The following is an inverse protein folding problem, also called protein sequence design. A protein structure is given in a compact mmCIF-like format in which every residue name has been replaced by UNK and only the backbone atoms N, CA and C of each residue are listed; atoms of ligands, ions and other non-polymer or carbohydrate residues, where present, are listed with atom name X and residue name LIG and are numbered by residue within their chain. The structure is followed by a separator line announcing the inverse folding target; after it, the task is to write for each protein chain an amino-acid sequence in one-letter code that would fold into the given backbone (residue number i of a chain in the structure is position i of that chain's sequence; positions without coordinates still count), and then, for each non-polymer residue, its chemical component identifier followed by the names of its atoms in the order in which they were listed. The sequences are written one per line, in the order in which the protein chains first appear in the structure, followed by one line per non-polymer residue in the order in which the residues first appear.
data_IF_988803992609
#
_entry.id   IF_988803992609
#
_cell.length_a   1.000
_cell.length_b   1.000
_cell.length_c   1.000
_cell.angle_alpha   90.00
_cell.angle_beta   90.00
_cell.angle_gamma   90.00
#
_symmetry.space_group_name_H-M   'P 1'
#
loop_
_entity.id
_entity.type
_entity.pdbx_description
1 polymer ?
#
# COMPACT_ATOMS: atom_id res chain seq x y z
N UNK A 1 -15.52 11.14 5.45
CA UNK A 1 -14.50 11.10 6.50
C UNK A 1 -14.44 9.37 7.26
N UNK A 2 -14.02 8.38 5.63
CA UNK A 2 -13.73 7.04 5.46
C UNK A 2 -12.90 6.32 5.03
N UNK A 3 -12.23 7.57 4.18
CA UNK A 3 -11.42 7.69 2.69
C UNK A 3 -10.26 6.81 3.14
N UNK A 4 -9.68 5.87 4.14
CA UNK A 4 -8.63 5.89 4.88
C UNK A 4 -9.14 4.54 4.95
N UNK A 5 -10.17 4.30 5.47
CA UNK A 5 -10.78 2.94 5.72
C UNK A 5 -10.75 1.69 4.76
N UNK A 6 -11.63 2.98 3.37
CA UNK A 6 -11.95 2.32 1.98
C UNK A 6 -10.56 1.97 1.32
N UNK A 7 -9.92 2.54 1.37
CA UNK A 7 -8.68 2.74 0.48
C UNK A 7 -8.00 1.00 1.57
N UNK A 8 -8.00 1.03 2.77
CA UNK A 8 -7.63 0.38 3.50
C UNK A 8 -8.38 -1.18 3.02
N UNK A 9 -9.69 -1.59 2.76
CA UNK A 9 -10.12 -2.43 2.15
C UNK A 9 -10.16 -2.75 0.58
N UNK A 10 -9.97 -1.68 0.20
CA UNK A 10 -9.83 -1.75 -1.70
C UNK A 10 -8.09 -2.58 -1.65
N UNK A 11 -7.21 -2.26 -0.85
CA UNK A 11 -6.31 -2.80 -0.36
C UNK A 11 -5.90 -3.93 -0.25
N UNK A 12 -6.37 -4.68 0.40
CA UNK A 12 -6.60 -5.89 1.10
C UNK A 12 -7.41 -6.79 0.14
N UNK A 13 -8.06 -6.37 -0.55
CA UNK A 13 -9.07 -7.25 -1.31
C UNK A 13 -8.23 -7.09 -2.76
N UNK A 14 -7.59 -5.90 -3.41
CA UNK A 14 -7.25 -6.45 -4.58
C UNK A 14 -6.12 -6.71 -4.74
N UNK A 15 -5.23 -7.12 -3.39
CA UNK A 15 -3.90 -7.81 -2.81
C UNK A 15 -3.85 -9.34 -2.55
N UNK A 16 -4.91 -9.46 -1.64
CA UNK A 16 -4.88 -10.95 -0.78
C UNK A 16 -4.40 -10.97 0.17
N UNK A 17 -3.68 -9.24 0.44
CA UNK A 17 -2.33 -9.24 1.83
C UNK A 17 -3.14 -9.87 3.36
N UNK A 18 -2.85 -10.40 4.03
CA UNK A 18 -3.16 -11.02 5.60
C UNK A 18 -3.61 -9.12 6.10
N UNK A 19 -3.11 -8.29 6.01
CA UNK A 19 -3.00 -7.12 6.67
C UNK A 19 -2.36 -5.88 5.90
N UNK A 20 -2.73 -4.21 6.47
CA UNK A 20 -2.36 -3.34 6.24
C UNK A 20 -1.60 -2.81 7.25
N UNK A 21 -0.39 -1.86 7.05
CA UNK A 21 0.46 -1.36 8.12
C UNK A 21 -0.66 0.65 7.32
N UNK A 22 -1.07 1.46 8.59
CA UNK A 22 -1.68 2.53 8.35
C UNK A 22 -0.93 3.87 8.85
N UNK A 23 -0.16 4.47 8.18
CA UNK A 23 0.83 5.54 8.79
C UNK A 23 0.44 7.07 7.84
N UNK A 24 0.72 8.11 9.01
CA UNK A 24 0.98 9.29 8.57
C UNK A 24 2.04 10.18 9.08
N UNK A 25 2.88 10.58 8.43
CA UNK A 25 3.90 10.88 8.50
C UNK A 25 4.37 11.87 8.80
N UNK A 26 4.10 12.89 7.34
CA UNK A 26 4.46 14.27 7.04
C UNK A 26 5.31 15.01 7.59
N UNK A 27 6.63 14.61 7.52
CA UNK A 27 8.10 14.45 7.76
C UNK A 27 8.69 15.94 6.52
N UNK A 28 8.93 14.92 5.41
CA UNK A 28 9.50 15.09 4.26
C UNK A 28 8.69 16.01 3.80
N UNK A 29 7.37 15.09 3.15
CA UNK A 29 6.30 15.93 2.66
C UNK A 29 5.21 16.65 3.06
N UNK A 30 5.26 18.23 3.74
CA UNK A 30 3.98 18.46 4.54
C UNK A 30 2.66 18.54 4.54
N UNK A 31 2.08 17.94 3.30
CA UNK A 31 1.05 18.14 2.69
C UNK A 31 0.22 16.98 3.48
N UNK A 32 -0.66 16.84 4.14
CA UNK A 32 -1.40 15.99 4.93
C UNK A 32 -1.94 14.49 3.64
N UNK A 33 -1.18 13.10 4.47
CA UNK A 33 -1.54 12.25 3.38
C UNK A 33 -1.31 11.24 4.16
N UNK A 34 -1.77 10.19 3.70
CA UNK A 34 -1.84 8.62 4.83
C UNK A 34 -1.29 7.37 3.37
N UNK A 35 -0.65 6.76 4.61
CA UNK A 35 -0.22 5.47 3.22
C UNK A 35 -0.38 4.31 3.95
N UNK A 36 -1.38 3.44 2.85
CA UNK A 36 -1.77 1.86 2.74
C UNK A 36 -0.94 1.00 2.29
N UNK A 37 -0.21 0.26 3.21
CA UNK A 37 0.80 -0.84 2.86
C UNK A 37 0.16 -1.80 2.87
N UNK A 38 0.17 -2.69 2.57
CA UNK A 38 -0.45 -4.51 2.39
C UNK A 38 0.85 -5.11 2.78
N UNK A 39 0.66 -6.04 3.46
CA UNK A 39 1.40 -6.91 4.31
C UNK A 39 1.13 -8.62 4.25
N UNK A 40 2.12 -9.32 3.33
CA UNK A 40 1.68 -10.87 2.65
C UNK A 40 2.78 -11.54 3.86
N UNK A 41 2.08 -12.77 4.01
CA UNK A 41 2.82 -13.59 4.93
C UNK A 41 3.85 -14.21 4.84
N UNK A 42 4.32 -13.99 3.46
CA UNK A 42 5.82 -14.71 3.10
C UNK A 42 6.58 -13.73 2.49
N UNK A 43 6.86 -12.40 3.59
CA UNK A 43 7.65 -11.49 3.97
C UNK A 43 8.73 -11.80 5.15
N UNK A 44 9.51 -11.62 4.88
CA UNK A 44 10.16 -11.71 6.51
C UNK A 44 9.64 -11.35 7.71
N UNK A 45 9.49 -12.29 8.29
CA UNK A 45 9.00 -12.33 9.55
C UNK A 45 9.05 -10.80 10.41
N UNK A 46 10.16 -9.80 10.54
CA UNK A 46 10.66 -8.85 11.44
C UNK A 46 10.36 -7.61 10.56
N UNK A 47 10.73 -7.60 9.07
CA UNK A 47 10.44 -6.87 8.66
C UNK A 47 8.86 -6.39 8.09
N UNK A 48 8.22 -7.65 7.77
CA UNK A 48 6.76 -7.30 8.11
C UNK A 48 6.25 -6.70 9.13
N UNK A 49 6.74 -6.34 10.21
CA UNK A 49 6.04 -5.62 11.21
C UNK A 49 6.85 -4.02 11.49
N UNK A 50 7.85 -4.11 10.70
CA UNK A 50 8.28 -2.66 10.86
C UNK A 50 7.34 -1.65 9.87
N UNK A 51 7.97 -0.15 9.69
CA UNK A 51 7.51 0.31 8.59
C UNK A 51 7.86 0.18 7.37
N UNK A 52 7.25 0.73 6.38
CA UNK A 52 7.90 0.28 5.26
C UNK A 52 9.15 0.71 4.87
N UNK A 53 9.47 2.21 5.06
CA UNK A 53 11.14 2.85 4.91
C UNK A 53 12.07 2.48 5.91
N UNK A 54 11.52 1.54 7.11
CA UNK A 54 12.74 1.30 7.99
C UNK A 54 13.19 -0.21 7.14
N UNK A 55 11.79 -1.13 6.95
CA UNK A 55 12.41 -2.19 6.30
C UNK A 55 12.82 -3.09 5.21
N UNK A 56 12.66 -1.90 4.06
CA UNK A 56 13.19 -1.91 2.69
C UNK A 56 13.57 -0.66 1.71
N UNK A 57 14.73 -1.61 1.03
CA UNK A 57 15.28 -0.15 0.30
C UNK A 57 14.38 0.08 -0.80
N UNK A 58 13.90 1.28 -1.00
CA UNK A 58 12.93 2.23 -1.88
C UNK A 58 14.10 3.08 -2.98
N UNK A 59 15.06 3.01 -2.99
CA UNK A 59 15.94 3.39 -3.76
C UNK A 59 16.34 2.29 -4.58
N UNK A 60 15.75 0.88 -4.75
CA UNK A 60 16.02 -0.59 -5.39
C UNK A 60 14.36 -0.35 -5.76
N UNK A 61 13.44 -0.07 -5.86
CA UNK A 61 12.10 -0.05 -5.89
C UNK A 61 11.80 -0.27 -7.33
N UNK A 62 11.28 -1.03 -7.99
CA UNK A 62 10.76 -1.27 -9.06
C UNK A 62 10.16 0.05 -9.57
N UNK A 63 9.99 0.70 -11.02
CA UNK A 63 8.59 1.72 -10.96
C UNK A 63 7.34 1.25 -11.10
N UNK A 64 6.11 1.78 -10.72
CA UNK A 64 5.04 1.38 -11.32
C UNK A 64 4.73 1.71 -12.69
N UNK A 65 4.68 0.51 -13.33
CA UNK A 65 4.04 0.33 -14.53
C UNK A 65 2.10 0.24 -14.82
N UNK A 66 1.66 1.70 -15.48
CA UNK A 66 0.52 1.82 -14.99
C UNK A 66 -0.80 0.79 -16.27
N UNK A 67 0.30 0.91 -16.88
CA UNK A 67 -0.67 0.11 -18.31
C UNK A 67 0.43 -0.73 -18.84
N UNK A 68 0.88 -1.39 -18.04
CA UNK A 68 2.18 -2.40 -17.81
C UNK A 68 1.67 -3.67 -16.88
N UNK A 69 2.57 -3.79 -16.40
CA UNK A 69 2.50 -5.07 -15.43
C UNK A 69 2.17 -4.69 -14.24
N UNK A 70 1.37 -3.88 -14.10
CA UNK A 70 0.56 -3.36 -12.65
C UNK A 70 -0.81 -3.00 -12.85
N UNK A 71 -1.41 -2.72 -14.33
CA UNK A 71 -2.78 -2.82 -14.91
C UNK A 71 -3.83 -3.17 -14.16
N UNK A 72 -3.77 -4.44 -13.88
CA UNK A 72 -4.55 -5.47 -13.46
C UNK A 72 -4.66 -5.44 -11.78
N UNK A 73 -3.57 -5.02 -11.15
CA UNK A 73 -3.87 -4.27 -9.76
C UNK A 73 -4.75 -2.96 -9.67
N UNK A 74 -4.14 -1.77 -10.34
CA UNK A 74 -4.86 -0.33 -10.58
C UNK A 74 -6.12 -0.78 -10.95
N UNK A 75 -6.59 -1.86 -11.88
CA UNK A 75 -8.17 -2.20 -12.21
C UNK A 75 -8.63 -2.25 -10.71
N UNK A 76 -8.45 -3.34 -10.43
CA UNK A 76 -9.18 -3.47 -8.87
C UNK A 76 -8.96 -2.73 -7.73
N UNK A 77 -7.79 -2.25 -7.58
CA UNK A 77 -7.75 -1.29 -6.90
C UNK A 77 -9.06 0.23 -7.30
N UNK A 78 -9.07 0.74 -8.43
CA UNK A 78 -9.82 1.09 -9.28
C UNK A 78 -12.00 0.84 -9.15
N UNK A 79 -11.97 -0.64 -8.88
CA UNK A 79 -12.92 -1.13 -8.96
C UNK A 79 -13.80 -0.94 -7.60
N UNK A 80 -12.68 -1.42 -6.44
CA UNK A 80 -13.25 -1.62 -4.94
C UNK A 80 -13.14 -0.38 -4.32
N UNK A 81 -12.66 0.97 -4.93
CA UNK A 81 -13.18 2.49 -4.94
C UNK A 81 -13.52 2.98 -5.18
N UNK A 82 -14.69 2.52 -6.30
CA UNK A 82 -15.70 3.43 -7.03
C UNK A 82 -16.89 2.58 -6.01
N UNK A 83 -17.53 1.56 -5.35
CA UNK A 83 -18.30 1.18 -4.82
C UNK A 83 -18.42 2.09 -3.23
#
# INVERSE_FOLDING_TARGET
MNDLVRLGDAVLSATGAERANYLILCNQVPELHGHVIPRFAEEDPVARRQGPFEAYDFARATSVEPLGAHAGLIGKLRDALAG
#
